data_IF_806070274029
#
_entry.id   IF_806070274029
#
_cell.length_a   1.000
_cell.length_b   1.000
_cell.length_c   1.000
_cell.angle_alpha   90.00
_cell.angle_beta   90.00
_cell.angle_gamma   90.00
#
_symmetry.space_group_name_H-M   'P 1'
#
loop_
_entity.id
_entity.type
_entity.pdbx_description
1 polymer ?
#
# COMPACT_ATOMS: atom_id res chain seq x y z
N UNK A 1 -36.98 -31.69 -35.20
CA UNK A 1 -35.93 -30.79 -34.74
C UNK A 1 -35.17 -30.19 -34.42
N UNK A 2 -34.99 -28.94 -34.89
CA UNK A 2 -33.47 -28.08 -35.45
C UNK A 2 -32.68 -28.92 -34.24
N UNK A 3 -31.82 -29.71 -34.58
CA UNK A 3 -30.71 -30.05 -33.57
C UNK A 3 -29.52 -29.19 -33.39
N UNK A 4 -29.39 -29.04 -31.95
CA UNK A 4 -28.50 -27.61 -31.57
C UNK A 4 -27.36 -27.51 -31.76
N UNK A 5 -26.59 -28.82 -32.59
CA UNK A 5 -25.65 -28.51 -33.31
C UNK A 5 -25.67 -27.78 -34.57
N UNK A 6 -26.77 -27.80 -35.41
CA UNK A 6 -26.78 -27.25 -36.61
C UNK A 6 -26.52 -25.63 -36.39
N UNK A 7 -27.51 -25.39 -35.28
CA UNK A 7 -27.46 -23.95 -34.66
C UNK A 7 -25.92 -23.61 -34.06
N UNK A 8 -25.97 -24.41 -33.44
CA UNK A 8 -24.20 -23.85 -32.77
C UNK A 8 -22.78 -23.46 -34.05
N UNK A 9 -23.24 -24.07 -35.24
CA UNK A 9 -22.51 -24.31 -36.22
C UNK A 9 -22.05 -22.60 -36.85
N UNK A 10 -20.57 -22.31 -36.50
CA UNK A 10 -20.12 -21.25 -36.60
C UNK A 10 -20.41 -20.67 -38.23
N UNK A 11 -20.20 -21.61 -39.50
CA UNK A 11 -21.11 -21.41 -40.39
C UNK A 11 -22.43 -21.24 -41.07
N UNK A 12 -23.31 -20.95 -39.87
CA UNK A 12 -24.62 -21.07 -39.94
C UNK A 12 -24.87 -19.68 -39.69
N UNK A 13 -24.66 -19.19 -38.64
CA UNK A 13 -24.21 -17.57 -37.57
C UNK A 13 -23.49 -16.82 -38.33
N UNK A 14 -22.32 -16.94 -38.99
CA UNK A 14 -21.69 -15.75 -39.11
C UNK A 14 -20.82 -15.59 -40.42
N UNK A 15 -20.52 -14.97 -40.94
CA UNK A 15 -20.07 -14.66 -42.73
C UNK A 15 -19.03 -15.08 -42.38
N UNK A 16 -18.24 -14.94 -40.76
CA UNK A 16 -16.97 -15.76 -40.81
C UNK A 16 -16.74 -17.08 -40.36
N UNK A 17 -16.63 -18.23 -41.00
CA UNK A 17 -16.86 -19.61 -40.85
C UNK A 17 -16.25 -20.07 -39.82
N UNK A 18 -14.93 -19.29 -39.81
CA UNK A 18 -13.76 -19.45 -38.25
C UNK A 18 -14.08 -18.83 -37.24
N UNK A 19 -14.96 -17.78 -36.67
CA UNK A 19 -15.15 -17.25 -35.86
C UNK A 19 -16.10 -17.91 -34.90
N UNK A 20 -15.35 -18.38 -34.03
CA UNK A 20 -16.59 -19.61 -33.07
C UNK A 20 -17.14 -18.54 -32.07
N UNK A 21 -16.91 -17.22 -31.56
CA UNK A 21 -16.85 -16.51 -30.65
C UNK A 21 -18.46 -16.92 -30.40
N UNK A 22 -19.41 -16.33 -31.34
CA UNK A 22 -20.96 -16.30 -31.25
C UNK A 22 -21.22 -17.78 -30.59
N UNK A 23 -21.49 -18.75 -31.60
CA UNK A 23 -21.24 -20.28 -31.14
C UNK A 23 -20.84 -20.48 -29.89
N UNK A 24 -19.90 -20.32 -29.18
CA UNK A 24 -19.15 -20.30 -27.79
C UNK A 24 -20.28 -19.61 -26.89
N UNK A 25 -20.86 -18.31 -26.97
CA UNK A 25 -21.11 -17.66 -26.10
C UNK A 25 -22.38 -17.52 -26.35
N UNK A 26 -23.37 -18.28 -27.20
CA UNK A 26 -24.77 -18.59 -27.56
C UNK A 26 -24.68 -20.40 -26.73
N UNK A 27 -23.74 -20.67 -26.81
CA UNK A 27 -23.71 -22.36 -25.87
C UNK A 27 -23.41 -21.83 -24.51
N UNK A 28 -22.44 -20.89 -24.19
CA UNK A 28 -22.74 -20.84 -22.57
C UNK A 28 -24.02 -20.26 -21.65
N UNK A 29 -24.51 -19.54 -22.75
CA UNK A 29 -25.87 -19.10 -22.27
C UNK A 29 -27.41 -19.95 -22.29
N UNK A 30 -27.36 -21.33 -23.21
CA UNK A 30 -28.07 -22.05 -22.77
C UNK A 30 -27.68 -22.75 -22.78
N UNK A 31 -26.48 -23.36 -21.86
CA UNK A 31 -25.87 -23.91 -20.76
C UNK A 31 -26.84 -23.34 -19.52
N UNK A 32 -25.83 -22.36 -19.39
CA UNK A 32 -26.70 -21.36 -18.29
C UNK A 32 -28.20 -21.40 -17.81
N UNK A 33 -29.18 -21.84 -19.07
CA UNK A 33 -30.42 -21.82 -18.75
C UNK A 33 -30.64 -23.26 -18.69
N UNK A 34 -30.15 -24.13 -18.49
CA UNK A 34 -30.05 -25.58 -18.02
C UNK A 34 -30.31 -26.08 -19.51
N UNK A 35 -30.19 -25.96 -20.85
CA UNK A 35 -30.34 -26.82 -22.21
C UNK A 35 -28.84 -27.65 -22.51
N UNK A 36 -28.75 -29.11 -21.88
CA UNK A 36 -27.25 -29.35 -21.56
C UNK A 36 -27.82 -30.35 -22.76
N UNK A 37 -28.36 -30.46 -24.13
CA UNK A 37 -28.61 -31.61 -25.19
C UNK A 37 -27.25 -31.35 -25.87
N UNK A 38 -25.58 -30.75 -25.85
CA UNK A 38 -24.75 -30.77 -27.08
C UNK A 38 -24.20 -31.65 -26.13
N UNK A 39 -23.69 -33.02 -27.69
CA UNK A 39 -22.74 -33.48 -27.07
C UNK A 39 -21.32 -33.06 -26.57
N UNK A 40 -20.98 -34.35 -25.34
CA UNK A 40 -19.63 -33.35 -24.51
C UNK A 40 -18.65 -33.27 -25.41
N UNK A 41 -18.14 -33.80 -26.64
CA UNK A 41 -17.47 -33.44 -27.75
C UNK A 41 -17.73 -32.51 -28.40
N UNK A 42 -18.71 -31.81 -28.70
CA UNK A 42 -19.09 -30.59 -29.62
C UNK A 42 -18.86 -29.48 -28.34
N UNK A 43 -19.22 -29.95 -27.16
CA UNK A 43 -18.90 -28.94 -25.95
C UNK A 43 -17.43 -28.30 -25.90
N UNK A 44 -16.57 -30.03 -26.14
CA UNK A 44 -15.04 -29.43 -26.10
C UNK A 44 -14.56 -29.03 -27.05
N UNK A 45 -14.83 -29.48 -28.53
CA UNK A 45 -14.82 -28.12 -29.96
C UNK A 45 -14.67 -26.81 -29.32
N UNK A 46 -16.09 -26.52 -29.00
CA UNK A 46 -16.77 -25.10 -28.89
C UNK A 46 -15.41 -24.21 -27.79
N UNK A 47 -15.27 -25.47 -26.62
CA UNK A 47 -14.43 -24.31 -25.95
C UNK A 47 -12.53 -24.44 -26.54
N UNK A 48 -12.06 -25.93 -27.11
CA UNK A 48 -10.83 -25.19 -27.38
C UNK A 48 -10.75 -24.50 -28.29
N UNK A 49 -11.76 -24.34 -29.43
CA UNK A 49 -11.72 -23.68 -30.74
C UNK A 49 -11.92 -21.91 -29.98
N UNK A 50 -12.48 -21.77 -29.16
CA UNK A 50 -12.45 -20.46 -28.27
C UNK A 50 -11.13 -20.14 -27.84
N UNK A 51 -10.70 -21.26 -27.25
CA UNK A 51 -9.34 -20.65 -26.51
C UNK A 51 -8.09 -20.96 -27.24
N UNK A 52 -8.14 -21.59 -28.62
CA UNK A 52 -6.94 -21.48 -29.74
C UNK A 52 -7.83 -19.87 -30.46
N UNK A 53 -8.63 -19.50 -30.19
CA UNK A 53 -9.10 -18.06 -31.27
C UNK A 53 -8.44 -16.99 -30.38
N UNK A 54 -8.41 -16.90 -28.48
CA UNK A 54 -8.36 -15.91 -27.74
C UNK A 54 -6.65 -16.06 -27.86
N UNK A 55 -5.71 -17.77 -27.77
CA UNK A 55 -4.56 -17.26 -27.73
C UNK A 55 -3.97 -17.21 -29.18
N UNK A 56 -4.72 -16.71 -30.48
CA UNK A 56 -4.04 -16.50 -31.45
C UNK A 56 -4.19 -15.02 -31.41
N UNK A 57 -4.95 -14.53 -30.94
CA UNK A 57 -5.05 -12.94 -30.58
C UNK A 57 -4.41 -12.35 -29.37
N UNK A 58 -3.23 -13.36 -28.98
CA UNK A 58 -2.11 -13.02 -27.72
C UNK A 58 -3.81 -12.19 -26.85
N UNK A 59 -4.91 -12.47 -26.79
CA UNK A 59 -5.54 -11.99 -25.79
C UNK A 59 -6.58 -13.06 -24.56
N UNK A 60 -5.91 -14.32 -24.41
CA UNK A 60 -6.17 -14.94 -23.07
C UNK A 60 -5.73 -14.69 -22.07
N UNK A 61 -4.87 -14.35 -21.92
CA UNK A 61 -4.32 -13.77 -20.43
C UNK A 61 -5.26 -12.62 -19.87
N UNK A 62 -5.47 -11.70 -20.69
CA UNK A 62 -6.38 -10.15 -20.50
C UNK A 62 -8.26 -11.12 -20.13
N UNK A 63 -8.40 -11.78 -21.13
CA UNK A 63 -9.55 -12.00 -20.56
C UNK A 63 -9.74 -12.96 -19.45
N UNK A 64 -8.53 -13.94 -19.30
CA UNK A 64 -8.94 -14.29 -17.24
C UNK A 64 -8.68 -13.57 -16.51
N UNK A 65 -7.77 -12.50 -16.59
CA UNK A 65 -7.82 -11.07 -15.97
C UNK A 65 -8.93 -10.59 -15.83
N UNK A 66 -9.65 -10.52 -16.57
CA UNK A 66 -10.83 -9.19 -16.51
C UNK A 66 -11.92 -10.49 -15.65
N UNK A 67 -11.98 -11.80 -16.07
CA UNK A 67 -13.02 -12.79 -15.12
C UNK A 67 -12.42 -12.65 -13.99
N UNK A 68 -11.54 -13.11 -13.42
CA UNK A 68 -10.64 -12.60 -11.89
C UNK A 68 -11.43 -11.85 -11.54
N UNK A 69 -11.37 -10.10 -12.10
CA UNK A 69 -12.06 -8.81 -11.45
C UNK A 69 -13.05 -9.38 -11.49
N UNK A 70 -14.31 -9.18 -12.17
CA UNK A 70 -15.45 -9.71 -11.67
C UNK A 70 -15.65 -10.72 -10.60
N UNK A 71 -15.20 -11.31 -10.17
CA UNK A 71 -15.46 -12.59 -9.30
C UNK A 71 -14.76 -12.86 -7.98
N UNK A 72 -13.61 -11.94 -7.55
CA UNK A 72 -12.80 -11.75 -6.64
C UNK A 72 -13.96 -10.94 -5.70
N UNK A 73 -13.51 -11.78 -3.65
CA UNK A 73 -14.19 -10.98 -3.15
C UNK A 73 -12.85 -10.45 -2.50
N UNK A 74 -13.45 -8.77 -2.05
CA UNK A 74 -12.71 -8.23 -1.23
C UNK A 74 -12.87 -7.81 0.32
N UNK A 75 -12.09 -7.71 1.31
CA UNK A 75 -12.50 -7.28 2.81
C UNK A 75 -12.53 -8.73 3.69
N UNK A 76 -13.12 -8.77 4.58
CA UNK A 76 -12.48 -9.97 6.01
C UNK A 76 -13.76 -10.70 5.72
N UNK A 77 -15.18 -10.19 5.70
CA UNK A 77 -16.20 -10.67 5.27
C UNK A 77 -16.89 -11.81 4.60
N UNK A 78 -16.45 -11.28 3.05
CA UNK A 78 -16.22 -11.83 2.08
C UNK A 78 -15.37 -13.03 1.65
N UNK A 79 -13.74 -12.77 2.24
CA UNK A 79 -13.07 -13.26 2.09
C UNK A 79 -13.21 -14.65 3.19
N UNK A 80 -13.64 -14.42 3.98
CA UNK A 80 -14.12 -15.89 5.35
C UNK A 80 -15.38 -16.27 4.84
N UNK A 81 -16.04 -15.89 3.55
CA UNK A 81 -16.83 -17.12 2.99
C UNK A 81 -16.29 -18.41 2.61
N UNK A 82 -16.21 -19.67 2.71
CA UNK A 82 -15.50 -20.64 3.09
C UNK A 82 -16.58 -21.12 1.35
N UNK A 83 -17.71 -20.83 0.99
CA UNK A 83 -17.50 -20.90 -0.99
C UNK A 83 -16.49 -20.40 -1.56
N UNK A 84 -16.29 -18.94 -1.14
CA UNK A 84 -15.28 -17.98 -1.97
C UNK A 84 -14.09 -19.06 -1.47
N UNK A 85 -13.43 -18.93 -0.16
CA UNK A 85 -12.13 -19.50 -0.20
C UNK A 85 -11.86 -21.21 -1.31
N UNK A 86 -12.86 -21.93 -1.23
CA UNK A 86 -13.12 -22.87 -2.37
C UNK A 86 -12.78 -22.44 -3.50
N UNK A 87 -13.27 -21.85 -4.00
CA UNK A 87 -12.96 -21.30 -5.65
C UNK A 87 -11.93 -20.67 -5.76
N UNK A 88 -11.69 -19.41 -4.76
CA UNK A 88 -9.87 -19.49 -4.97
C UNK A 88 -8.81 -20.35 -4.85
N UNK A 89 -8.68 -21.61 -3.98
CA UNK A 89 -8.31 -22.50 -4.11
C UNK A 89 -8.55 -23.57 -5.24
N UNK A 90 -9.28 -23.61 -5.85
CA UNK A 90 -9.30 -23.83 -7.09
C UNK A 90 -9.03 -23.34 -7.86
N UNK A 91 -8.89 -21.82 -8.27
CA UNK A 91 -8.46 -20.92 -9.10
C UNK A 91 -6.75 -21.24 -9.26
N UNK A 92 -6.27 -21.17 -7.77
CA UNK A 92 -4.78 -21.21 -7.43
C UNK A 92 -3.75 -22.81 -7.81
N UNK A 93 -4.94 -23.89 -7.19
CA UNK A 93 -4.50 -24.82 -7.20
C UNK A 93 -4.75 -25.95 -8.45
N UNK A 94 -5.88 -25.74 -9.07
CA UNK A 94 -6.62 -26.65 -10.02
C UNK A 94 -6.01 -25.99 -11.41
N UNK A 95 -6.36 -24.26 -11.40
CA UNK A 95 -6.11 -23.87 -12.84
C UNK A 95 -4.82 -23.42 -12.92
N UNK A 96 -3.67 -23.85 -11.54
CA UNK A 96 -2.48 -22.91 -11.87
C UNK A 96 -2.07 -21.46 -12.42
N UNK A 97 -3.54 -20.73 -11.79
CA UNK A 97 -3.21 -18.99 -12.11
C UNK A 97 -2.37 -18.46 -11.14
N UNK A 98 -1.42 -17.59 -11.39
CA UNK A 98 -0.43 -17.14 -10.23
C UNK A 98 -1.36 -16.12 -9.20
N UNK A 99 -1.13 -16.23 -8.00
CA UNK A 99 -2.04 -15.45 -6.89
C UNK A 99 -1.26 -13.56 -7.39
N UNK A 100 -0.07 -13.20 -7.97
CA UNK A 100 -0.19 -11.90 -8.13
C UNK A 100 -1.63 -11.52 -9.12
N UNK A 101 -1.96 -12.82 -10.23
CA UNK A 101 -2.90 -11.75 -10.74
C UNK A 101 -4.42 -11.25 -10.02
N UNK A 102 -4.93 -12.75 -8.97
CA UNK A 102 -5.97 -12.41 -8.05
C UNK A 102 -5.66 -11.44 -7.04
N UNK A 103 -4.48 -10.97 -6.93
CA UNK A 103 -4.13 -10.15 -5.99
C UNK A 103 -4.58 -8.11 -6.46
N UNK A 104 -4.25 -8.95 -8.06
CA UNK A 104 -4.11 -7.58 -9.09
C UNK A 104 -5.73 -7.47 -9.37
N UNK A 105 -6.38 -8.23 -9.43
CA UNK A 105 -7.64 -8.02 -9.26
C UNK A 105 -8.54 -7.45 -7.98
N UNK A 106 -8.02 -8.14 -7.14
CA UNK A 106 -8.75 -7.74 -5.57
C UNK A 106 -8.21 -6.21 -5.31
N UNK A 107 -7.17 -5.98 -5.85
CA UNK A 107 -6.61 -4.55 -5.82
C UNK A 107 -7.70 -3.78 -6.71
N UNK A 108 -7.99 -3.80 -7.59
CA UNK A 108 -9.17 -3.24 -8.36
C UNK A 108 -10.18 -3.17 -7.99
N UNK A 109 -10.79 -4.46 -7.66
CA UNK A 109 -12.24 -3.86 -6.68
C UNK A 109 -12.04 -3.24 -4.96
N UNK A 110 -11.11 -3.54 -4.46
CA UNK A 110 -11.29 -2.51 -3.14
C UNK A 110 -11.17 -0.98 -4.06
N UNK A 111 -10.18 -0.91 -5.18
CA UNK A 111 -10.24 0.65 -5.75
C UNK A 111 -11.94 1.11 -6.23
N UNK A 112 -12.71 0.32 -6.60
CA UNK A 112 -13.85 0.61 -6.73
C UNK A 112 -14.94 0.66 -5.98
N UNK A 113 -14.43 0.25 -5.03
CA UNK A 113 -15.09 0.50 -3.28
C UNK A 113 -14.77 1.33 -2.97
N UNK A 114 -13.35 2.09 -3.39
CA UNK A 114 -12.88 2.81 -2.24
C UNK A 114 -11.99 2.68 -0.65
N UNK A 115 -12.24 1.20 -0.98
CA UNK A 115 -11.14 0.52 0.15
C UNK A 115 -10.10 0.54 -0.06
N UNK A 116 -9.23 2.03 0.06
CA UNK A 116 -7.63 2.35 0.25
C UNK A 116 -6.84 1.11 0.75
N UNK A 117 -7.06 1.39 1.79
CA UNK A 117 -5.89 0.36 2.65
C UNK A 117 -6.10 -0.62 2.62
N UNK A 118 -7.13 -1.72 1.79
CA UNK A 118 -7.24 -2.93 1.26
C UNK A 118 -6.60 -2.95 -0.54
N UNK A 119 -6.77 -1.85 -1.01
CA UNK A 119 -6.14 -1.73 -2.01
C UNK A 119 -4.45 -1.62 -2.13
N UNK A 120 -4.07 -1.19 -1.28
CA UNK A 120 -2.53 -1.02 -0.82
C UNK A 120 -2.64 -1.94 -0.69
N UNK A 121 -2.92 -2.82 0.50
CA UNK A 121 -2.52 -4.12 0.60
C UNK A 121 -1.97 -5.28 -0.26
N UNK A 122 -3.18 -5.37 -1.09
CA UNK A 122 -3.26 -6.21 -2.55
C UNK A 122 -2.27 -5.88 -3.12
N UNK A 123 -1.76 -4.63 -3.96
CA UNK A 123 -0.91 -4.12 -4.66
C UNK A 123 0.49 -4.38 -3.60
N UNK A 124 0.42 -4.41 -2.57
CA UNK A 124 1.94 -4.63 -1.99
C UNK A 124 2.28 -6.81 -2.34
N UNK A 125 0.85 -7.43 -1.84
CA UNK A 125 0.54 -8.50 -2.69
C UNK A 125 0.81 -9.09 -3.57
N UNK A 126 0.43 -8.31 -4.61
CA UNK A 126 0.79 -8.21 -6.27
C UNK A 126 1.73 -8.09 -6.56
N UNK A 127 3.40 -7.26 -5.72
CA UNK A 127 4.28 -7.09 -6.02
C UNK A 127 4.52 -5.48 -7.35
N UNK A 128 3.25 -4.91 -6.93
CA UNK A 128 3.15 -3.67 -7.57
C UNK A 128 3.67 -2.35 -6.01
N UNK A 129 4.37 -2.32 -6.21
CA UNK A 129 4.73 -1.21 -5.02
C UNK A 129 5.07 0.09 -5.21
N UNK A 130 5.21 0.49 -6.41
CA UNK A 130 5.29 1.77 -6.62
C UNK A 130 3.91 2.48 -6.09
N UNK A 131 2.45 1.35 -6.74
CA UNK A 131 1.57 1.99 -6.57
C UNK A 131 1.02 1.72 -5.40
N UNK A 132 0.97 0.86 -4.71
CA UNK A 132 1.28 0.14 -3.04
C UNK A 132 1.86 1.73 -2.10
N UNK A 133 2.96 2.05 -2.78
CA UNK A 133 3.90 3.11 -2.17
C UNK A 133 3.02 4.97 -2.11
N UNK A 134 2.73 4.76 -3.13
CA UNK A 134 1.61 5.95 -3.28
C UNK A 134 0.56 6.19 -2.69
N UNK A 135 0.11 5.29 -2.40
CA UNK A 135 -1.30 5.33 -1.61
C UNK A 135 -1.07 5.26 0.33
N UNK A 136 0.48 4.27 0.19
CA UNK A 136 0.67 4.27 1.63
C UNK A 136 1.02 5.87 1.92
N UNK A 137 1.89 6.85 0.83
CA UNK A 137 2.53 7.74 1.19
C UNK A 137 1.64 8.66 1.48
N UNK A 138 0.13 9.29 0.26
CA UNK A 138 -0.82 9.74 0.13
C UNK A 138 -1.90 9.73 1.41
N UNK A 139 -2.33 8.89 1.52
CA UNK A 139 -3.61 8.55 2.44
C UNK A 139 -2.85 7.65 3.60
N UNK A 140 -2.43 7.07 3.63
CA UNK A 140 -2.42 5.47 4.75
C UNK A 140 -1.39 5.92 6.36
N UNK A 141 -0.17 6.38 5.69
CA UNK A 141 0.67 6.99 6.55
C UNK A 141 0.37 8.50 7.24
N UNK A 142 -0.22 9.43 6.79
CA UNK A 142 -0.93 9.91 7.36
C UNK A 142 -2.22 9.86 7.90
N UNK A 143 -2.71 9.22 7.81
CA UNK A 143 -3.97 8.71 8.67
C UNK A 143 -3.96 8.22 10.05
N UNK A 144 -2.66 7.19 9.80
CA UNK A 144 -2.20 6.59 10.45
C UNK A 144 -1.14 7.39 11.88
N UNK A 145 -0.43 8.22 11.30
CA UNK A 145 0.39 9.24 12.40
C UNK A 145 -0.57 10.18 13.07
N UNK A 146 -1.64 10.51 12.03
CA UNK A 146 -2.82 11.25 13.09
C UNK A 146 -3.59 10.83 14.07
N UNK A 147 -3.49 9.31 13.69
CA UNK A 147 -4.33 8.01 15.00
C UNK A 147 -3.62 7.27 16.16
N UNK A 148 -2.34 7.98 15.68
CA UNK A 148 -1.18 7.10 16.47
C UNK A 148 -0.96 5.82 16.64
N UNK A 149 -1.94 5.43 15.00
CA UNK A 149 -1.17 3.67 14.88
C UNK A 149 -0.21 2.91 14.29
N UNK A 150 0.80 3.28 14.74
CA UNK A 150 2.07 3.24 14.53
C UNK A 150 2.40 1.85 13.91
N UNK A 151 2.34 0.50 15.00
CA UNK A 151 1.93 -0.69 14.18
C UNK A 151 0.92 -0.98 12.94
N UNK A 152 0.23 -0.21 12.45
CA UNK A 152 -0.27 -0.44 11.42
C UNK A 152 0.28 0.08 10.74
N UNK A 153 0.41 1.07 10.49
CA UNK A 153 1.77 1.71 9.27
C UNK A 153 3.09 0.99 9.05
N UNK A 154 3.60 0.39 10.16
CA UNK A 154 4.48 -0.79 10.36
C UNK A 154 4.66 -1.55 9.34
N UNK A 155 3.60 -2.15 9.39
CA UNK A 155 3.00 -3.53 8.76
C UNK A 155 2.96 -3.59 6.88
N UNK A 156 2.55 -1.99 6.43
CA UNK A 156 2.42 -1.74 5.18
C UNK A 156 3.85 -1.62 4.55
N UNK A 157 4.84 -0.69 5.71
CA UNK A 157 5.96 0.04 5.13
C UNK A 157 7.07 -1.82 5.61
N UNK A 158 7.06 -2.41 6.25
CA UNK A 158 8.27 -3.28 6.41
C UNK A 158 8.02 -4.92 4.88
N UNK A 159 6.42 -4.31 4.35
CA UNK A 159 6.89 -4.97 2.75
C UNK A 159 7.56 -4.66 1.66
N UNK A 160 8.22 -2.97 2.28
CA UNK A 160 8.33 -1.98 0.94
C UNK A 160 10.43 -1.82 1.49
N UNK A 161 10.30 -2.44 2.64
CA UNK A 161 11.79 -2.57 3.22
C UNK A 161 12.77 -3.24 2.93
N UNK A 162 13.04 -4.63 2.60
CA UNK A 162 13.83 -5.60 2.10
C UNK A 162 14.20 -4.84 0.83
N UNK A 163 15.80 -4.78 0.99
CA UNK A 163 16.45 -4.28 0.21
C UNK A 163 16.69 -4.48 -0.98
N UNK A 164 16.19 -5.42 -2.19
CA UNK A 164 15.88 -5.75 -3.20
C UNK A 164 14.39 -5.15 -3.75
N UNK A 165 13.34 -4.71 -2.72
CA UNK A 165 12.41 -4.20 -3.10
C UNK A 165 12.53 -2.55 -3.03
N UNK A 166 13.37 -2.09 -1.68
CA UNK A 166 13.26 -0.56 -1.79
C UNK A 166 13.90 0.15 -2.71
N UNK A 167 15.03 -0.45 -3.13
CA UNK A 167 16.09 -0.44 -4.76
C UNK A 167 15.08 0.23 -6.01
N UNK A 168 13.71 -1.07 -5.99
CA UNK A 168 12.79 -0.28 -7.02
C UNK A 168 11.35 0.58 -7.39
N UNK A 169 11.32 1.05 -5.90
CA UNK A 169 10.66 1.91 -5.29
C UNK A 169 10.85 3.24 -5.21
N UNK A 170 10.19 4.08 -6.53
CA UNK A 170 10.42 5.62 -6.63
C UNK A 170 10.50 6.52 -5.66
N UNK A 171 11.31 7.10 -5.48
CA UNK A 171 10.94 8.22 -4.27
C UNK A 171 10.88 7.72 -3.01
N UNK A 172 11.29 6.73 -2.65
CA UNK A 172 10.83 6.20 -1.37
C UNK A 172 12.07 6.92 0.16
N UNK A 173 13.21 7.10 -0.36
CA UNK A 173 14.32 8.22 0.65
C UNK A 173 12.82 9.36 0.80
N UNK A 174 12.56 10.02 0.32
CA UNK A 174 11.41 11.09 0.07
C UNK A 174 9.88 11.07 0.41
N UNK A 175 9.54 9.76 0.55
CA UNK A 175 8.48 9.62 0.96
C UNK A 175 8.13 8.27 1.93
N UNK A 176 7.64 7.09 1.78
CA UNK A 176 7.89 6.03 2.85
C UNK A 176 8.73 6.12 3.48
N UNK A 177 10.15 6.15 3.07
CA UNK A 177 11.33 5.59 4.07
C UNK A 177 11.59 7.00 5.06
N UNK A 178 10.47 8.09 4.83
CA UNK A 178 10.72 9.40 6.36
C UNK A 178 10.00 8.75 7.19
N UNK A 179 8.81 8.35 7.03
CA UNK A 179 7.97 7.31 7.77
C UNK A 179 8.45 5.94 8.43
N UNK A 180 9.23 5.72 7.91
CA UNK A 180 9.74 4.30 8.28
C UNK A 180 11.16 5.04 9.60
N UNK A 181 12.05 5.73 8.86
CA UNK A 181 12.63 6.21 9.72
C UNK A 181 12.46 7.06 11.37
N UNK A 182 10.75 7.36 11.24
CA UNK A 182 10.10 8.36 11.88
C UNK A 182 9.29 7.03 13.16
N UNK A 183 9.10 6.05 12.36
CA UNK A 183 8.53 5.07 13.36
C UNK A 183 9.92 3.81 13.94
N UNK A 184 10.79 3.87 13.50
CA UNK A 184 12.33 3.21 13.66
C UNK A 184 12.52 4.27 15.12
N UNK A 185 12.61 5.92 15.02
CA UNK A 185 12.72 6.74 16.38
C UNK A 185 12.12 6.28 17.17
N UNK A 186 10.33 6.24 16.74
CA UNK A 186 9.25 6.23 17.96
C UNK A 186 9.64 4.58 19.13
N UNK A 187 10.20 3.35 17.82
CA UNK A 187 10.56 2.20 18.00
C UNK A 187 11.47 2.49 19.66
N UNK A 188 12.14 2.94 19.56
CA UNK A 188 13.50 3.17 20.13
C UNK A 188 13.25 3.94 21.53
N UNK A 189 12.33 5.07 21.36
CA UNK A 189 12.22 5.93 22.47
C UNK A 189 11.17 4.78 23.29
N UNK A 190 10.55 4.27 22.78
CA UNK A 190 9.12 3.37 23.32
C UNK A 190 10.04 1.84 24.31
N UNK A 191 10.89 2.01 23.63
CA UNK A 191 11.69 1.17 24.23
C UNK A 191 12.66 1.38 25.85
N UNK A 192 12.90 2.35 25.13
CA UNK A 192 13.67 3.52 26.05
C UNK A 192 12.91 3.37 27.29
N UNK A 193 11.76 3.95 27.23
CA UNK A 193 10.96 4.08 28.08
C UNK A 193 10.25 3.16 28.66
N UNK A 194 10.32 1.68 28.23
CA UNK A 194 9.67 0.41 28.77
C UNK A 194 10.92 -0.27 29.67
N UNK A 195 12.30 0.17 29.14
CA UNK A 195 13.57 -0.21 30.23
C UNK A 195 13.90 0.57 30.94
N UNK A 196 13.25 1.66 31.41
CA UNK A 196 13.62 2.72 32.65
C UNK A 196 15.59 2.74 32.57
N UNK A 197 15.96 2.65 31.27
CA UNK A 197 17.35 2.97 31.13
C UNK A 197 17.63 3.72 30.04
N UNK A 198 17.83 4.83 30.07
CA UNK A 198 17.64 6.03 28.68
C UNK A 198 19.16 6.75 28.86
N UNK A 199 20.37 5.47 28.15
CA UNK A 199 21.31 5.56 28.64
C UNK A 199 21.95 6.37 27.65
N UNK A 200 22.93 7.66 28.41
CA UNK A 200 23.33 8.79 27.68
C UNK A 200 23.75 8.44 26.01
N UNK A 201 24.56 7.08 26.04
CA UNK A 201 25.27 6.73 25.03
C UNK A 201 24.19 6.08 23.62
N UNK A 202 22.91 5.76 24.28
CA UNK A 202 22.01 5.54 23.53
C UNK A 202 21.33 7.00 22.87
N UNK A 203 21.28 7.78 23.44
CA UNK A 203 20.72 9.18 23.25
C UNK A 203 21.65 9.90 22.32
N UNK A 204 22.90 9.71 22.59
CA UNK A 204 23.72 9.92 21.71
C UNK A 204 23.99 9.32 19.99
N UNK A 205 23.48 7.98 20.36
CA UNK A 205 23.67 7.30 18.60
C UNK A 205 22.54 7.77 18.19
N UNK A 206 21.57 8.35 18.86
CA UNK A 206 19.84 8.70 18.12
C UNK A 206 20.29 9.88 17.50
N UNK A 207 21.12 10.73 17.78
CA UNK A 207 21.81 12.05 17.08
C UNK A 207 21.71 12.47 15.61
N UNK A 208 22.43 11.71 15.43
CA UNK A 208 22.80 11.91 14.06
C UNK A 208 21.46 11.47 12.92
N UNK A 209 20.66 10.15 13.55
CA UNK A 209 19.19 10.20 12.73
C UNK A 209 18.32 11.16 12.75
N UNK A 210 18.19 11.21 13.87
CA UNK A 210 17.62 12.70 14.31
C UNK A 210 17.36 13.67 13.77
N UNK A 211 18.05 14.34 13.45
CA UNK A 211 19.07 15.26 12.49
C UNK A 211 18.94 15.28 11.24
N UNK A 212 19.21 14.02 10.32
CA UNK A 212 18.50 13.40 8.97
C UNK A 212 17.14 13.55 8.86
N UNK A 213 16.56 12.76 9.44
CA UNK A 213 15.08 12.74 10.12
C UNK A 213 14.20 14.55 10.22
N UNK A 214 15.00 15.22 10.81
CA UNK A 214 14.54 16.47 10.90
C UNK A 214 14.69 17.24 9.39
N UNK A 215 15.53 16.73 8.43
CA UNK A 215 15.99 17.68 7.02
C UNK A 215 14.80 16.97 6.33
N UNK A 216 14.35 15.51 6.48
CA UNK A 216 13.72 15.00 5.53
C UNK A 216 12.31 15.61 5.76
N UNK A 217 11.93 15.49 6.55
CA UNK A 217 10.80 15.95 7.11
C UNK A 217 10.36 17.37 6.56
N UNK A 218 11.29 18.52 5.96
CA UNK A 218 10.89 19.49 5.61
C UNK A 218 10.93 19.33 4.04
N UNK A 219 11.73 18.53 3.52
CA UNK A 219 11.35 18.09 2.78
C UNK A 219 10.03 17.18 1.95
N UNK A 220 9.06 16.76 2.98
CA UNK A 220 8.00 15.57 2.51
C UNK A 220 7.00 16.91 2.01
N UNK A 221 6.80 16.15 0.69
CA UNK A 221 5.39 17.10 -0.09
C UNK A 221 4.33 17.00 0.65
N UNK A 222 3.44 18.30 0.90
CA UNK A 222 2.63 18.43 2.14
C UNK A 222 1.59 19.35 1.15
N UNK A 223 0.59 18.32 0.17
CA UNK A 223 -0.16 19.10 -0.81
C UNK A 223 -1.52 19.06 0.21
N UNK A 224 -2.06 18.56 1.08
CA UNK A 224 -2.97 18.15 1.75
C UNK A 224 -2.97 18.91 3.49
N UNK A 225 -4.38 19.32 3.48
CA UNK A 225 -4.26 19.71 5.28
C UNK A 225 -4.08 18.58 5.93
N UNK A 226 -4.07 17.12 5.99
CA UNK A 226 -4.24 16.02 6.49
C UNK A 226 -2.56 15.80 6.30
N UNK A 227 -1.97 16.04 5.12
CA UNK A 227 -0.39 16.05 5.20
C UNK A 227 0.53 17.23 6.06
N UNK A 228 -0.08 18.21 6.28
CA UNK A 228 0.31 19.53 7.12
C UNK A 228 0.41 18.66 8.43
N UNK A 229 -1.08 18.31 9.28
CA UNK A 229 -0.91 17.71 10.27
C UNK A 229 0.02 16.71 10.43
N UNK A 230 0.14 15.81 9.67
CA UNK A 230 0.55 14.50 10.28
C UNK A 230 2.20 15.60 10.16
N UNK A 231 2.70 15.99 9.25
CA UNK A 231 3.82 16.33 9.01
C UNK A 231 4.01 17.01 10.76
N UNK A 232 3.20 17.99 11.14
CA UNK A 232 3.58 18.92 11.86
C UNK A 232 3.20 17.78 13.75
N UNK A 233 2.30 16.63 13.29
CA UNK A 233 2.71 15.71 14.54
C UNK A 233 4.13 14.67 14.48
N UNK A 234 4.63 14.49 13.42
CA UNK A 234 6.09 13.98 13.72
C UNK A 234 6.94 15.01 13.64
N UNK A 235 7.19 16.17 13.73
CA UNK A 235 7.87 17.41 13.98
C UNK A 235 7.62 17.58 15.31
N UNK A 236 6.56 17.74 15.87
CA UNK A 236 6.66 17.91 17.53
C UNK A 236 7.34 16.58 18.39
N UNK A 237 7.09 15.60 17.80
CA UNK A 237 7.43 14.27 18.50
C UNK A 237 9.14 14.43 18.27
N UNK A 238 9.59 14.42 17.15
CA UNK A 238 10.82 14.81 16.91
C UNK A 238 11.38 15.46 17.50
N UNK A 239 10.88 16.96 17.53
CA UNK A 239 11.78 17.82 18.47
C UNK A 239 11.61 17.81 20.14
N UNK A 240 10.40 16.47 20.52
CA UNK A 240 10.35 16.10 21.58
C UNK A 240 11.82 15.39 22.10
N UNK A 241 11.96 14.48 21.64
CA UNK A 241 12.90 13.85 21.65
C UNK A 241 14.48 14.25 21.44
N UNK A 242 14.41 15.12 20.39
CA UNK A 242 16.01 15.95 20.20
C UNK A 242 16.31 16.59 21.15
N UNK A 243 15.41 17.08 22.22
CA UNK A 243 15.44 18.11 23.07
C UNK A 243 16.20 16.65 24.62
N UNK A 244 15.44 16.01 24.51
CA UNK A 244 16.04 15.01 25.19
C UNK A 244 17.25 14.62 25.35
N UNK A 245 17.69 14.23 23.87
CA UNK A 245 18.93 13.38 23.52
C UNK A 245 19.78 14.89 23.78
N UNK A 246 19.80 16.35 23.32
CA UNK A 246 20.46 17.30 23.35
C UNK A 246 20.88 17.64 24.84
N UNK A 247 19.72 17.91 25.51
CA UNK A 247 20.27 18.19 27.06
C UNK A 247 20.01 19.91 27.03
N UNK A 248 20.76 20.37 28.23
CA UNK A 248 20.65 21.45 28.63
C UNK A 248 22.38 22.15 28.68
N UNK A 249 22.11 23.23 27.87
CA UNK A 249 23.43 24.34 27.45
C UNK A 249 22.99 25.55 26.17
N UNK A 250 23.89 25.96 26.43
CA UNK A 250 24.00 26.99 24.84
C UNK A 250 24.63 25.92 23.97
N UNK A 251 25.22 24.97 23.97
CA UNK A 251 25.50 24.53 22.39
C UNK A 251 23.92 23.82 21.86
N UNK A 252 23.52 23.16 23.36
CA UNK A 252 21.69 22.33 23.07
C UNK A 252 20.87 23.79 22.32
N UNK A 253 21.16 24.78 23.14
CA UNK A 253 20.21 25.71 22.50
C UNK A 253 20.41 25.95 21.04
N UNK A 254 21.51 26.20 20.69
CA UNK A 254 21.95 26.40 19.27
C UNK A 254 21.49 25.39 18.10
N UNK A 255 21.77 24.59 18.88
CA UNK A 255 21.32 23.12 17.63
C UNK A 255 19.69 23.05 17.94
N UNK A 256 18.93 23.10 18.51
CA UNK A 256 17.57 22.85 18.50
C UNK A 256 16.99 23.70 18.46
N UNK A 257 17.32 25.31 18.02
CA UNK A 257 17.02 26.63 17.45
C UNK A 257 17.12 26.01 15.54
N UNK A 258 18.08 25.91 15.25
CA UNK A 258 18.63 25.44 13.97
C UNK A 258 17.72 24.47 13.46
N UNK A 259 16.98 23.59 13.68
CA UNK A 259 16.58 22.54 13.58
C UNK A 259 15.05 22.90 13.42
N UNK A 260 14.61 24.02 14.19
CA UNK A 260 13.18 24.35 14.98
C UNK A 260 12.87 25.17 13.79
N UNK A 261 13.73 26.27 12.68
CA UNK A 261 14.10 26.86 12.42
C UNK A 261 13.40 26.41 10.48
N UNK A 262 13.64 25.11 10.95
CA UNK A 262 13.73 24.09 9.63
C UNK A 262 12.55 23.10 9.40
N UNK A 263 11.49 22.99 10.62
CA UNK A 263 10.96 22.31 10.62
C UNK A 263 9.54 22.72 10.27
N UNK A 264 8.57 21.77 9.19
CA UNK A 264 7.08 22.61 9.35
C UNK A 264 6.30 22.04 10.35
N UNK A 265 6.40 23.24 11.84
CA UNK A 265 5.79 23.17 12.61
C UNK A 265 4.67 24.12 12.50
N UNK A 266 3.51 23.64 13.28
CA UNK A 266 2.24 25.39 13.22
C UNK A 266 2.94 26.34 13.87
N UNK A 267 2.35 27.63 13.91
CA UNK A 267 2.53 28.66 14.29
C UNK A 267 3.11 28.93 16.20
N UNK A 268 2.34 28.74 16.20
CA UNK A 268 2.10 28.29 17.94
C UNK A 268 2.92 27.33 18.49
N UNK A 269 3.00 26.40 18.42
CA UNK A 269 4.04 25.42 18.71
C UNK A 269 5.31 25.72 18.67
N UNK A 270 5.58 26.44 17.02
CA UNK A 270 7.59 26.72 16.89
C UNK A 270 7.29 28.07 17.83
N UNK A 271 6.86 28.89 18.38
CA UNK A 271 6.69 30.02 18.92
C UNK A 271 6.77 29.47 20.78
N UNK A 272 5.93 29.05 21.20
CA UNK A 272 6.02 27.92 22.41
C UNK A 272 7.22 27.15 22.49
N UNK A 273 8.18 26.47 21.48
CA UNK A 273 9.42 25.57 21.32
C UNK A 273 10.48 26.75 21.32
N UNK A 274 10.00 27.89 20.76
CA UNK A 274 11.36 29.19 20.90
C UNK A 274 11.73 29.69 22.07
N UNK A 275 10.03 29.74 22.09
CA UNK A 275 10.46 30.80 23.73
C UNK A 275 11.19 30.03 24.71
N UNK A 276 10.45 29.02 25.03
CA UNK A 276 10.94 28.09 25.50
C UNK A 276 12.53 27.95 25.43
N UNK A 277 13.34 27.66 24.37
CA UNK A 277 14.73 27.68 24.26
C UNK A 277 15.53 28.82 24.57
N UNK A 278 14.56 30.17 24.22
CA UNK A 278 15.24 31.49 24.55
C UNK A 278 14.98 31.90 26.22
N UNK A 279 14.17 31.01 27.28
CA UNK A 279 14.54 31.39 28.37
C UNK A 279 15.13 30.48 28.85
N UNK A 280 15.74 28.74 28.06
CA UNK A 280 17.00 28.20 28.79
C UNK A 280 18.10 28.88 28.41
N UNK A 281 18.17 29.80 27.36
CA UNK A 281 19.81 30.28 27.23
C UNK A 281 19.66 31.64 27.86
N UNK A 282 18.81 32.41 28.21
CA UNK A 282 18.70 33.01 28.78
C UNK A 282 19.16 33.04 30.66
N UNK A 283 18.70 31.82 30.96
CA UNK A 283 19.24 31.48 32.67
C UNK A 283 20.56 30.41 32.28
N UNK A 284 21.14 30.15 31.35
CA UNK A 284 22.48 29.64 31.35
C UNK A 284 23.32 30.71 31.51
N UNK A 285 22.56 31.93 30.49
CA UNK A 285 23.79 33.12 30.12
C UNK A 285 24.00 33.71 31.79
N UNK A 286 22.67 34.07 32.68
CA UNK A 286 23.08 33.83 33.94
C UNK A 286 23.56 33.23 34.64
N UNK A 287 23.66 31.89 34.53
CA UNK A 287 24.76 31.27 35.63
C UNK A 287 26.31 31.05 35.24
N UNK A 288 26.07 31.79 34.25
CA UNK A 288 28.24 31.99 33.51
C UNK A 288 28.28 33.46 34.14
N UNK A 289 27.61 34.23 34.51
CA UNK A 289 27.68 35.59 35.06
C UNK A 289 28.17 35.65 36.42
#
# INVERSE_FOLDING_TARGET
MHQLEALLNPATITPDPLNVTVSWLLWRVLESLNYNHLSPHRSASLHLSMAALLESAGQRSKEVQELLRCHVAVGEEEESDPKYASREEFVTTKLSIPNKWIHQAKATKARSLNMVDEEAWYLLKAGEYNRAHMLIVDTIAPNSIINEDHEYLLGFLDQLCDDGVRSTVVDWAIGGGVYADYLDVCSVVDDMKKSADPTPAKLEQLRPHLLALCSRLNNLKCQTATHRLCVSEMSRVVVGVLRAVVGEGTDATQVLSQQLSGLPLTHDYALSELNMVTTHYLEHLKAET
#
